data_IF_568403968577
#
_entry.id   IF_568403968577
#
_cell.length_a   1.000
_cell.length_b   1.000
_cell.length_c   1.000
_cell.angle_alpha   90.00
_cell.angle_beta   90.00
_cell.angle_gamma   90.00
#
_symmetry.space_group_name_H-M   'P 1'
#
loop_
_entity.id
_entity.type
_entity.pdbx_description
1 polymer ?
#
# COMPACT_ATOMS: atom_id res chain seq x y z
N UNK A 1 3.98 -16.80 -1.43
CA UNK A 1 4.42 -16.17 -2.73
C UNK A 1 5.71 -15.45 -2.10
N UNK A 2 6.76 -15.58 -2.97
CA UNK A 2 8.06 -14.80 -2.53
C UNK A 2 7.61 -13.38 -3.34
N UNK A 3 8.30 -12.20 -2.94
CA UNK A 3 8.13 -10.85 -2.65
C UNK A 3 10.13 -10.58 -3.83
N UNK A 4 9.21 -9.92 -4.69
CA UNK A 4 10.49 -9.52 -5.61
C UNK A 4 11.31 -8.45 -4.90
N UNK A 5 12.59 -8.51 -5.34
CA UNK A 5 13.78 -7.60 -4.66
C UNK A 5 13.46 -5.80 -4.59
N UNK A 6 12.81 -6.49 -5.73
CA UNK A 6 12.66 -5.02 -6.44
C UNK A 6 11.40 -3.98 -5.47
N UNK A 7 10.31 -4.86 -5.36
CA UNK A 7 9.37 -4.30 -4.53
C UNK A 7 9.65 -4.77 -3.05
N UNK A 8 10.30 -4.95 -2.25
CA UNK A 8 11.00 -5.20 -1.15
C UNK A 8 11.51 -3.51 -0.87
N UNK A 9 12.53 -3.31 -2.26
CA UNK A 9 13.44 -2.06 -2.10
C UNK A 9 12.31 -1.05 -2.56
N UNK A 10 11.02 -0.57 -2.99
CA UNK A 10 10.02 0.10 -3.48
C UNK A 10 9.02 0.54 -2.30
N UNK A 11 9.15 -0.90 -1.26
CA UNK A 11 8.39 -0.77 -0.02
C UNK A 11 9.40 0.09 1.14
N UNK A 12 10.39 -0.25 1.31
CA UNK A 12 11.43 0.72 2.11
C UNK A 12 11.89 2.12 1.74
N UNK A 13 11.75 2.35 -0.27
CA UNK A 13 11.79 3.97 -0.46
C UNK A 13 10.10 4.43 -0.63
N UNK A 14 9.30 3.88 -0.20
CA UNK A 14 8.39 4.64 0.27
C UNK A 14 8.08 5.14 1.41
N UNK A 15 8.66 4.31 1.98
CA UNK A 15 8.83 5.39 3.72
C UNK A 15 10.21 6.83 3.44
N UNK A 16 10.82 6.35 2.75
CA UNK A 16 12.25 7.61 2.26
C UNK A 16 11.60 8.87 1.45
N UNK A 17 10.07 9.12 1.19
CA UNK A 17 9.72 9.65 0.58
C UNK A 17 10.11 10.95 2.09
N UNK A 18 9.79 12.18 0.66
CA UNK A 18 10.61 13.30 1.52
C UNK A 18 9.23 14.72 2.02
N UNK A 19 8.37 14.17 1.29
CA UNK A 19 6.91 14.25 1.11
C UNK A 19 5.45 13.47 1.27
N UNK A 20 4.79 13.75 2.67
CA UNK A 20 3.52 12.69 2.25
C UNK A 20 2.91 12.32 1.39
N UNK A 21 2.81 10.93 0.57
CA UNK A 21 1.64 10.83 -0.60
C UNK A 21 0.34 11.70 -0.17
N UNK A 22 -0.78 11.69 -1.29
CA UNK A 22 -2.35 12.06 -0.96
C UNK A 22 -3.25 10.48 -0.55
N UNK A 23 -3.77 11.14 0.07
CA UNK A 23 -4.94 9.95 0.50
C UNK A 23 -5.08 9.01 -0.22
N UNK A 24 -4.80 9.32 -1.79
CA UNK A 24 -5.55 7.98 -2.31
C UNK A 24 -3.98 7.22 -3.39
N UNK A 25 -3.09 8.02 -3.18
CA UNK A 25 -1.89 6.94 -3.48
C UNK A 25 -1.22 6.28 -2.12
N UNK A 26 -1.82 6.70 -1.04
CA UNK A 26 -1.68 6.05 -0.05
C UNK A 26 -2.03 4.56 0.01
N UNK A 27 -3.78 4.64 -0.45
CA UNK A 27 -4.67 3.15 -0.53
C UNK A 27 -4.35 2.56 -1.65
N UNK A 28 -3.83 3.27 -2.55
CA UNK A 28 -3.28 2.36 -4.01
C UNK A 28 -1.82 1.73 -3.26
N UNK A 29 -1.11 1.97 -2.86
CA UNK A 29 0.03 1.52 -2.58
C UNK A 29 -0.29 0.50 -1.23
N UNK A 30 -1.25 0.71 -0.39
CA UNK A 30 -1.64 -0.52 0.42
C UNK A 30 -2.42 -1.86 0.13
N UNK A 31 -3.37 -1.28 -1.31
CA UNK A 31 -3.85 -2.35 -1.51
C UNK A 31 -2.97 -2.81 -2.68
N UNK A 32 -1.85 -2.63 -3.53
CA UNK A 32 -1.13 -3.27 -3.88
C UNK A 32 -0.10 -3.70 -3.05
N UNK A 33 0.43 -3.42 -1.84
CA UNK A 33 1.33 -3.83 -0.79
C UNK A 33 0.46 -5.04 -0.41
N UNK A 34 -0.83 -5.01 0.21
CA UNK A 34 -1.43 -6.25 0.20
C UNK A 34 -1.60 -7.43 -0.78
N UNK A 35 -1.90 -7.05 -1.83
CA UNK A 35 -1.54 -8.45 -3.23
C UNK A 35 -0.74 -8.47 -3.19
N UNK A 36 0.38 -7.60 -3.37
CA UNK A 36 1.52 -8.28 -3.85
C UNK A 36 2.38 -9.06 -2.55
N UNK A 37 2.61 -8.99 -1.31
CA UNK A 37 2.47 -9.92 -0.31
C UNK A 37 1.90 -11.26 -0.05
N UNK A 38 0.91 -11.37 -1.48
CA UNK A 38 0.13 -12.34 -1.09
C UNK A 38 -1.08 -12.65 -0.14
N UNK A 39 -1.43 -11.56 0.70
CA UNK A 39 -2.15 -11.48 1.54
C UNK A 39 -3.64 -11.81 0.97
N UNK A 40 -4.41 -12.80 1.78
CA UNK A 40 -5.83 -13.56 1.55
C UNK A 40 -6.43 -12.68 1.83
N UNK A 41 -7.36 -12.21 0.66
CA UNK A 41 -8.68 -10.77 1.19
C UNK A 41 -9.62 -11.60 1.68
N UNK A 42 -9.65 -12.68 1.82
CA UNK A 42 -11.18 -13.63 2.07
C UNK A 42 -10.64 -13.54 3.87
N UNK A 43 -9.45 -13.36 4.01
CA UNK A 43 -9.17 -13.20 5.51
C UNK A 43 -9.44 -11.62 6.13
N UNK A 44 -9.35 -10.98 5.18
CA UNK A 44 -9.38 -9.19 5.78
C UNK A 44 -11.40 -9.34 5.93
N UNK A 45 -11.29 -8.71 7.47
CA UNK A 45 -12.41 -8.66 8.82
C UNK A 45 -13.03 -7.59 7.57
N UNK A 46 -14.06 -7.88 6.68
CA UNK A 46 -15.44 -6.59 6.07
C UNK A 46 -16.08 -5.74 7.48
N UNK A 47 -15.09 -4.35 7.12
CA UNK A 47 -15.78 -3.20 8.32
C UNK A 47 -17.22 -3.52 8.38
N UNK A 48 -17.27 -4.31 9.94
CA UNK A 48 -18.72 -3.95 10.71
C UNK A 48 -18.70 -3.16 11.58
N UNK A 49 -20.08 -2.54 11.77
CA UNK A 49 -20.87 -1.67 12.57
C UNK A 49 -20.37 -1.59 13.68
N UNK A 50 -19.50 -2.76 14.67
CA UNK A 50 -19.09 -3.06 15.72
C UNK A 50 -17.63 -3.23 15.89
N UNK A 51 -16.86 -2.87 14.82
CA UNK A 51 -15.38 -3.22 15.06
C UNK A 51 -14.93 -1.05 14.73
N UNK A 52 -15.11 -0.25 15.84
CA UNK A 52 -14.89 0.77 15.42
C UNK A 52 -13.52 1.24 14.76
N UNK A 53 -12.50 0.30 14.57
CA UNK A 53 -11.16 0.63 13.52
C UNK A 53 -11.67 0.26 12.72
N UNK A 54 -12.01 -0.49 12.20
CA UNK A 54 -12.79 -1.13 11.13
C UNK A 54 -13.36 0.22 9.79
N UNK A 55 -14.42 0.53 11.15
CA UNK A 55 -15.27 1.31 10.96
C UNK A 55 -15.18 2.83 10.38
N UNK A 56 -14.01 3.21 10.79
CA UNK A 56 -13.67 4.51 10.72
C UNK A 56 -12.83 4.54 8.73
N UNK A 57 -13.35 5.94 8.63
CA UNK A 57 -13.45 6.25 7.27
C UNK A 57 -11.95 5.43 6.30
N UNK A 58 -11.03 5.89 6.93
CA UNK A 58 -9.75 5.15 6.32
C UNK A 58 -9.26 3.55 6.60
N UNK A 59 -9.95 3.13 7.81
CA UNK A 59 -10.59 1.74 7.33
C UNK A 59 -11.25 1.31 6.10
N UNK A 60 -11.99 2.07 6.36
CA UNK A 60 -13.23 1.33 4.77
C UNK A 60 -12.76 1.52 3.58
N UNK A 61 -12.33 2.81 3.52
CA UNK A 61 -11.08 2.84 2.63
C UNK A 61 -10.39 2.09 2.08
N UNK A 62 -9.40 1.68 2.80
CA UNK A 62 -8.23 1.00 2.59
C UNK A 62 -9.41 -0.46 2.38
N UNK A 63 -9.82 -0.80 2.92
CA UNK A 63 -10.70 -2.50 2.27
C UNK A 63 -11.09 -2.09 1.27
N UNK A 64 -11.93 -0.95 0.77
CA UNK A 64 -12.28 -0.81 -0.42
C UNK A 64 -11.26 -1.22 -1.81
N UNK A 65 -10.14 -0.17 -1.55
CA UNK A 65 -9.50 -0.27 -2.22
C UNK A 65 -7.96 -1.61 -2.48
N UNK A 66 -8.28 -2.42 -1.38
CA UNK A 66 -7.58 -3.77 -1.46
C UNK A 66 -8.66 -5.14 -2.35
N UNK A 67 -10.06 -4.88 -2.13
CA UNK A 67 -10.77 -5.08 -2.90
C UNK A 67 -11.26 -5.03 -3.74
N UNK A 68 -11.08 -4.24 -4.41
CA UNK A 68 -11.14 -3.36 -5.70
C UNK A 68 -9.52 -4.20 -6.49
N UNK A 69 -8.61 -4.02 -5.76
CA UNK A 69 -7.38 -4.78 -6.45
C UNK A 69 -7.54 -5.67 -6.56
N UNK A 70 -8.05 -6.93 -5.86
CA UNK A 70 -8.51 -8.24 -5.96
C UNK A 70 -9.64 -8.81 -6.89
N UNK A 71 -10.60 -8.10 -6.50
CA UNK A 71 -11.93 -8.68 -7.37
C UNK A 71 -11.93 -7.59 -8.60
N UNK A 72 -11.74 -6.36 -8.34
CA UNK A 72 -12.16 -5.67 -9.72
C UNK A 72 -11.08 -5.86 -10.48
N UNK A 73 -9.85 -5.74 -10.46
CA UNK A 73 -8.48 -5.64 -11.13
C UNK A 73 -8.21 -6.89 -11.10
N UNK A 74 -8.25 -7.54 -10.31
CA UNK A 74 -7.70 -9.28 -10.60
C UNK A 74 -6.32 -9.19 -10.42
N UNK A 75 -5.82 -8.92 -9.46
CA UNK A 75 -4.46 -8.59 -9.57
C UNK A 75 -3.74 -9.71 -9.24
N UNK A 76 -2.62 -10.42 -10.00
CA UNK A 76 -1.87 -11.32 -8.84
C UNK A 76 -0.63 -10.74 -8.23
N UNK A 77 -0.39 -11.27 -6.99
CA UNK A 77 0.97 -10.70 -6.72
C UNK A 77 1.99 -10.51 -7.12
N UNK A 78 2.08 -10.92 -8.56
CA UNK A 78 3.36 -10.52 -9.51
C UNK A 78 3.12 -9.00 -10.00
N UNK A 79 1.72 -8.86 -10.74
CA UNK A 79 1.20 -7.67 -10.56
C UNK A 79 1.21 -6.66 -10.07
N UNK A 80 0.73 -6.76 -9.42
CA UNK A 80 0.63 -6.24 -8.12
C UNK A 80 1.80 -5.33 -7.18
N UNK A 81 2.93 -6.49 -7.30
CA UNK A 81 4.50 -5.94 -7.19
C UNK A 81 4.99 -4.70 -8.26
N UNK A 82 5.03 -5.42 -9.29
CA UNK A 82 5.21 -4.34 -10.34
C UNK A 82 4.74 -3.00 -10.38
N UNK A 83 2.96 -3.11 -10.50
CA UNK A 83 2.32 -2.17 -9.98
C UNK A 83 2.96 -0.60 -9.21
N UNK A 84 3.29 -1.26 -7.59
CA UNK A 84 3.47 -1.29 -6.73
C UNK A 84 5.33 -0.02 -6.77
N UNK A 85 6.20 -1.01 -8.01
CA UNK A 85 7.48 -0.36 -7.62
C UNK A 85 7.27 0.43 -8.87
N UNK A 86 6.31 0.55 -9.93
CA UNK A 86 6.16 1.85 -10.69
C UNK A 86 5.19 2.94 -10.12
N UNK A 87 4.57 2.75 -9.09
CA UNK A 87 3.63 3.92 -8.17
C UNK A 87 4.71 4.53 -7.31
N UNK A 88 5.87 3.68 -6.83
CA UNK A 88 6.85 4.30 -5.54
C UNK A 88 7.52 4.93 -6.40
N UNK A 89 8.19 4.95 -7.98
CA UNK A 89 8.81 5.58 -8.55
C UNK A 89 7.95 7.12 -8.65
N UNK A 90 7.31 6.92 -9.46
CA UNK A 90 6.38 8.10 -9.32
C UNK A 90 5.78 9.13 -7.99
N UNK A 91 6.00 8.18 -7.09
CA UNK A 91 6.01 9.22 -5.71
C UNK A 91 7.34 9.77 -5.69
N UNK A 92 8.52 9.12 -6.05
CA UNK A 92 9.35 10.00 -5.57
C UNK A 92 10.07 10.91 -6.76
N UNK A 93 9.36 10.83 -7.62
CA UNK A 93 9.52 12.66 -8.94
C UNK A 93 8.42 13.59 -8.21
N UNK A 94 7.57 13.11 -7.79
CA UNK A 94 6.17 13.95 -7.16
C UNK A 94 6.82 14.33 -5.75
N UNK A 95 7.14 13.37 -4.65
CA UNK A 95 7.44 13.92 -3.77
C UNK A 95 8.46 14.09 -3.11
N UNK A 96 9.24 13.92 -3.86
CA UNK A 96 10.54 13.92 -3.90
C UNK A 96 11.51 12.71 -2.75
N UNK A 97 12.50 12.33 -3.27
CA UNK A 97 12.85 10.68 -2.64
C UNK A 97 14.55 11.54 -1.60
N UNK A 98 14.62 11.03 -0.45
CA UNK A 98 16.13 10.89 -0.26
C UNK A 98 16.53 9.11 0.57
N UNK A 99 17.55 8.24 -0.33
CA UNK A 99 17.94 7.68 0.45
C UNK A 99 18.20 7.31 1.73
N UNK A 100 18.71 8.45 2.03
CA UNK A 100 19.70 8.62 3.24
C UNK A 100 18.87 9.07 4.47
N UNK A 101 17.37 9.55 4.19
CA UNK A 101 16.43 10.05 5.20
C UNK A 101 15.96 8.19 6.41
N UNK A 102 16.22 9.06 7.37
CA UNK A 102 16.04 8.11 8.61
C UNK A 102 14.46 8.27 8.36
N UNK A 103 13.61 6.98 7.85
CA UNK A 103 12.10 7.16 8.53
C UNK A 103 11.44 7.49 9.53
N UNK A 104 10.63 8.52 9.44
CA UNK A 104 10.51 9.12 10.98
C UNK A 104 9.28 8.05 11.04
N UNK A 105 9.47 7.19 12.36
CA UNK A 105 8.65 6.39 13.52
C UNK A 105 7.47 7.34 13.71
N UNK A 106 6.43 7.29 12.36
CA UNK A 106 5.08 7.83 12.61
C UNK A 106 4.43 7.12 14.00
N UNK A 107 4.71 7.44 15.34
CA UNK A 107 4.60 7.11 16.56
C UNK A 107 4.83 7.78 17.53
N UNK A 108 4.10 8.99 18.11
CA UNK A 108 3.69 8.83 19.81
C UNK A 108 2.41 9.25 19.84
#
# INVERSE_FOLDING_TARGET
>A
MSQSPAFQTAVEDSKKLTSKPGPNELLELYALFKVGTGEDFSKATQPGMFDLKASSPHGKAKYNAWKKAVEEDQLTPETAQAKYVELVEKLKEQYGYDANKVPETVGN
#
